data_IF_333777046215
#
_entry.id   IF_333777046215
#
_cell.length_a   1.000
_cell.length_b   1.000
_cell.length_c   1.000
_cell.angle_alpha   90.00
_cell.angle_beta   90.00
_cell.angle_gamma   90.00
#
_symmetry.space_group_name_H-M   'P 1'
#
loop_
_entity.id
_entity.type
_entity.pdbx_description
1 polymer ?
#
# COMPACT_ATOMS: atom_id res chain seq x y z
N UNK A 1 46.56 35.40 20.54
CA UNK A 1 46.26 34.72 19.04
C UNK A 1 45.12 33.31 20.18
N UNK A 2 44.04 34.07 19.64
CA UNK A 2 43.14 33.41 19.48
C UNK A 2 42.82 31.71 18.95
N UNK A 3 42.69 30.70 18.90
CA UNK A 3 43.09 29.37 18.50
C UNK A 3 41.14 29.03 18.39
N UNK A 4 40.61 29.56 16.81
CA UNK A 4 39.18 28.66 17.06
C UNK A 4 39.35 27.29 16.47
N UNK A 5 38.46 26.51 17.49
CA UNK A 5 38.40 24.98 16.30
C UNK A 5 37.36 25.24 15.84
N UNK A 6 37.39 24.94 14.33
CA UNK A 6 36.31 24.41 13.78
C UNK A 6 36.24 23.19 13.89
N UNK A 7 34.98 22.76 14.72
CA UNK A 7 34.56 21.49 14.85
C UNK A 7 33.70 21.31 13.31
N UNK A 8 34.54 20.65 12.50
CA UNK A 8 33.38 19.96 10.99
C UNK A 8 32.92 18.79 11.60
N UNK A 9 31.68 18.93 12.07
CA UNK A 9 30.56 17.98 12.47
C UNK A 9 30.54 17.29 11.09
N UNK A 10 30.52 16.21 10.89
CA UNK A 10 30.45 15.06 9.77
C UNK A 10 29.18 15.09 9.62
N UNK A 11 28.43 15.79 8.67
CA UNK A 11 26.68 15.39 8.51
C UNK A 11 26.84 14.00 8.00
N UNK A 12 26.59 12.76 8.79
CA UNK A 12 26.04 11.93 8.76
C UNK A 12 24.72 11.92 8.03
N UNK A 13 24.29 11.85 6.60
CA UNK A 13 22.95 11.92 5.72
C UNK A 13 22.18 11.02 6.15
N UNK A 14 21.47 11.15 7.23
CA UNK A 14 20.73 10.00 6.85
C UNK A 14 20.63 8.62 5.96
N UNK A 15 21.00 7.75 6.17
CA UNK A 15 20.68 6.25 5.51
C UNK A 15 19.43 6.72 4.96
N UNK A 16 19.16 6.85 3.61
CA UNK A 16 17.59 6.71 2.99
C UNK A 16 17.62 5.10 2.88
N UNK A 17 16.60 4.45 3.35
CA UNK A 17 16.37 3.42 3.24
C UNK A 17 15.95 2.84 2.19
N UNK A 18 16.06 1.63 2.03
CA UNK A 18 15.71 1.14 0.35
C UNK A 18 14.22 0.61 0.90
N UNK A 19 13.39 0.71 -0.60
CA UNK A 19 11.98 0.92 -0.32
C UNK A 19 11.13 0.88 -1.23
N UNK A 20 10.42 -0.23 -1.75
CA UNK A 20 9.45 0.10 -2.86
C UNK A 20 8.80 1.47 -2.84
N UNK A 21 8.75 2.11 -4.04
CA UNK A 21 8.28 3.41 -4.15
C UNK A 21 7.32 3.33 -5.01
N UNK A 22 5.87 3.11 -4.34
CA UNK A 22 4.63 3.15 -5.07
C UNK A 22 4.51 5.02 -5.26
N UNK A 23 4.02 5.15 -6.46
CA UNK A 23 4.09 6.66 -7.42
C UNK A 23 2.27 6.61 -7.29
N UNK A 24 1.55 7.60 -6.34
CA UNK A 24 0.86 7.87 -6.44
C UNK A 24 0.44 9.40 -6.96
N UNK A 25 -0.78 9.50 -8.02
CA UNK A 25 -0.85 10.85 -8.58
C UNK A 25 -2.45 11.66 -7.99
N UNK A 26 -2.85 12.11 -7.56
CA UNK A 26 -4.15 12.72 -6.67
C UNK A 26 -4.85 13.85 -7.31
N UNK A 27 -5.76 13.01 -7.57
CA UNK A 27 -6.79 14.20 -8.92
C UNK A 27 -8.09 14.84 -7.63
N UNK A 28 -8.26 15.61 -7.30
CA UNK A 28 -9.61 16.28 -6.81
C UNK A 28 -10.53 17.00 -7.76
N UNK A 29 -11.40 15.87 -7.53
CA UNK A 29 -12.32 16.43 -8.46
C UNK A 29 -13.05 17.98 -7.60
N UNK A 30 -12.99 18.75 -8.07
CA UNK A 30 -13.43 20.20 -7.61
C UNK A 30 -15.39 20.35 -8.07
N UNK A 31 -15.63 20.89 -7.03
CA UNK A 31 -16.98 21.27 -6.81
C UNK A 31 -17.46 22.16 -7.95
N UNK A 32 -18.92 22.38 -8.58
CA UNK A 32 -19.06 23.41 -9.23
C UNK A 32 -19.05 24.66 -9.16
N UNK A 33 -18.90 24.95 -7.69
CA UNK A 33 -17.73 26.58 -7.98
C UNK A 33 -16.59 26.42 -7.46
N UNK A 34 -15.62 25.53 -7.75
CA UNK A 34 -14.72 24.60 -7.55
C UNK A 34 -13.71 24.77 -6.10
N UNK A 35 -15.06 24.26 -5.53
CA UNK A 35 -14.50 24.32 -3.85
C UNK A 35 -13.91 22.41 -3.86
N UNK A 36 -12.97 22.49 -2.44
CA UNK A 36 -12.77 21.07 -2.23
C UNK A 36 -13.88 20.37 -2.25
N UNK A 37 -13.81 18.77 -2.00
CA UNK A 37 -14.61 17.88 -1.24
C UNK A 37 -14.31 18.28 0.09
N UNK A 38 -15.93 18.07 0.86
CA UNK A 38 -16.27 18.69 2.32
C UNK A 38 -16.97 17.59 3.03
N UNK A 39 -16.97 16.48 2.54
CA UNK A 39 -17.76 15.25 3.03
C UNK A 39 -17.63 14.92 4.43
N UNK A 40 -17.96 15.85 5.44
CA UNK A 40 -18.18 15.37 6.56
C UNK A 40 -18.90 14.37 7.41
N UNK A 41 -19.53 13.62 6.53
CA UNK A 41 -20.14 12.22 6.69
C UNK A 41 -19.42 11.01 6.32
N UNK A 42 -18.39 11.09 7.72
CA UNK A 42 -17.14 10.01 7.74
C UNK A 42 -17.45 8.73 8.18
N UNK A 43 -16.71 7.75 7.20
CA UNK A 43 -17.30 6.72 7.82
C UNK A 43 -16.23 5.77 9.04
N UNK A 44 -16.92 5.89 10.42
CA UNK A 44 -16.22 5.30 11.48
C UNK A 44 -15.85 6.59 12.49
N UNK A 45 -15.75 5.91 13.38
CA UNK A 45 -14.74 7.23 14.69
C UNK A 45 -13.40 7.81 14.18
N UNK A 46 -12.93 7.25 12.87
CA UNK A 46 -11.87 7.62 13.00
C UNK A 46 -11.63 8.10 11.41
N UNK A 47 -12.79 8.49 11.62
CA UNK A 47 -13.03 9.32 9.74
C UNK A 47 -11.92 10.69 9.72
N UNK A 48 -11.90 10.77 8.48
CA UNK A 48 -10.55 11.82 7.62
C UNK A 48 -11.49 12.41 6.37
N UNK A 49 -11.54 13.55 6.79
CA UNK A 49 -11.93 14.44 5.42
C UNK A 49 -10.77 14.88 4.74
N UNK A 50 -11.15 14.33 3.44
CA UNK A 50 -9.44 14.71 2.23
C UNK A 50 -9.93 16.05 1.68
N UNK A 51 -10.29 17.02 2.86
CA UNK A 51 -10.57 18.48 2.43
C UNK A 51 -10.00 19.37 1.57
N UNK A 52 -8.49 19.04 1.89
CA UNK A 52 -7.29 19.86 1.02
C UNK A 52 -5.90 19.05 0.77
N UNK A 53 -5.10 20.02 0.09
CA UNK A 53 -4.06 19.24 0.17
C UNK A 53 -3.28 19.26 1.39
N UNK A 54 -3.26 19.85 1.86
CA UNK A 54 -2.06 19.16 3.61
C UNK A 54 -2.83 17.94 3.99
N UNK A 55 -3.91 17.83 4.41
CA UNK A 55 -4.59 16.91 4.69
C UNK A 55 -4.72 15.73 3.90
N UNK A 56 -4.39 15.79 2.25
CA UNK A 56 -3.82 14.44 1.53
C UNK A 56 -2.47 14.43 2.08
N UNK A 57 -1.65 15.47 2.05
CA UNK A 57 -0.03 15.28 2.39
C UNK A 57 0.01 14.20 3.49
N UNK A 58 -0.76 14.67 5.04
CA UNK A 58 -0.72 14.43 6.08
C UNK A 58 -1.75 12.48 6.12
N UNK A 59 -2.28 12.55 4.64
CA UNK A 59 -2.74 10.91 4.56
C UNK A 59 -1.74 10.12 4.32
N UNK A 60 -1.07 10.56 3.36
CA UNK A 60 0.40 9.72 3.11
C UNK A 60 1.23 9.51 3.86
N UNK A 61 1.82 10.94 4.62
CA UNK A 61 2.31 10.92 6.00
C UNK A 61 2.41 9.77 6.88
N UNK A 62 0.84 9.66 7.26
CA UNK A 62 0.21 8.74 8.03
C UNK A 62 0.49 7.33 7.66
N UNK A 63 0.39 7.16 5.80
CA UNK A 63 0.11 6.03 5.63
C UNK A 63 1.72 5.05 5.47
N UNK A 64 2.70 5.97 5.28
CA UNK A 64 4.04 5.70 5.34
C UNK A 64 4.66 5.56 6.85
N UNK A 65 3.84 6.25 7.68
CA UNK A 65 4.42 6.34 9.22
C UNK A 65 3.85 4.46 9.80
N UNK A 66 2.49 4.33 9.30
CA UNK A 66 1.87 3.09 9.49
C UNK A 66 2.37 1.78 9.21
N UNK A 67 2.77 1.81 7.81
CA UNK A 67 3.63 0.47 7.42
C UNK A 67 5.01 0.75 8.01
N UNK A 68 5.81 1.96 7.85
CA UNK A 68 7.13 1.60 8.57
C UNK A 68 7.08 0.94 9.93
N UNK A 69 5.78 1.30 11.26
CA UNK A 69 5.89 1.20 12.31
C UNK A 69 5.73 -0.33 12.31
N UNK A 70 5.27 -1.59 11.23
CA UNK A 70 5.11 -2.41 11.20
C UNK A 70 6.25 -3.34 10.04
N UNK A 71 7.24 -2.30 9.62
CA UNK A 71 8.41 -2.82 8.86
C UNK A 71 8.16 -3.21 7.60
N UNK A 72 7.23 -2.16 7.10
CA UNK A 72 6.82 -3.00 5.55
C UNK A 72 7.84 -2.36 4.78
N UNK A 73 7.67 -2.85 3.36
CA UNK A 73 8.77 -2.20 2.57
C UNK A 73 8.26 -1.07 1.61
N UNK A 74 6.90 -0.82 1.34
CA UNK A 74 6.42 -0.08 0.77
C UNK A 74 6.02 1.02 1.16
N UNK A 75 6.48 2.28 0.83
CA UNK A 75 5.82 3.45 0.76
C UNK A 75 5.29 3.89 -0.57
N UNK A 76 4.56 5.44 -0.13
CA UNK A 76 3.76 5.78 -1.36
C UNK A 76 4.49 7.51 -1.54
N UNK A 77 4.30 8.21 -2.50
CA UNK A 77 5.09 9.00 -3.23
C UNK A 77 4.26 9.87 -3.62
N UNK A 78 3.79 11.08 -3.62
CA UNK A 78 3.40 12.01 -4.63
C UNK A 78 4.13 12.33 -6.04
N UNK A 79 3.67 11.92 -6.81
CA UNK A 79 4.07 12.10 -8.29
C UNK A 79 4.14 13.46 -8.42
N UNK A 80 5.45 14.00 -8.84
CA UNK A 80 5.77 15.05 -8.83
C UNK A 80 5.84 16.52 -7.35
N UNK A 81 5.95 15.78 -6.34
CA UNK A 81 5.00 16.24 -5.36
C UNK A 81 3.70 16.93 -5.78
N UNK A 82 3.12 16.86 -6.25
CA UNK A 82 1.78 17.44 -6.93
C UNK A 82 0.49 16.82 -6.88
N UNK A 83 -0.44 17.65 -6.12
CA UNK A 83 -2.08 16.99 -6.31
C UNK A 83 -2.82 18.29 -7.33
N UNK A 84 -3.17 17.31 -8.45
CA UNK A 84 -4.14 17.79 -9.55
C UNK A 84 -5.47 17.86 -9.18
N UNK A 85 -5.59 19.28 -9.68
CA UNK A 85 -7.39 19.58 -9.54
C UNK A 85 -7.77 19.89 -11.10
N UNK A 86 -8.94 18.77 -10.66
CA UNK A 86 -9.83 18.28 -12.17
C UNK A 86 -11.30 19.69 -12.20
N UNK A 87 -11.41 20.45 -12.84
CA UNK A 87 -12.01 21.48 -13.35
C UNK A 87 -12.95 21.22 -13.78
N UNK A 88 -14.34 21.67 -13.61
CA UNK A 88 -14.86 21.64 -15.08
C UNK A 88 -15.73 20.58 -15.04
N UNK A 89 -15.56 19.19 -14.21
CA UNK A 89 -15.86 18.28 -14.62
C UNK A 89 -16.74 17.57 -12.92
N UNK A 90 -17.31 18.76 -12.85
CA UNK A 90 -18.19 18.70 -11.39
C UNK A 90 -19.35 17.70 -11.21
N UNK A 91 -19.85 18.04 -12.41
CA UNK A 91 -21.15 16.96 -13.12
C UNK A 91 -20.50 16.10 -14.16
N UNK A 92 -20.80 14.63 -13.61
CA UNK A 92 -21.47 13.81 -12.83
C UNK A 92 -20.03 13.61 -11.41
N UNK A 93 -19.22 14.23 -11.87
CA UNK A 93 -18.14 13.41 -11.33
C UNK A 93 -17.70 13.77 -9.28
N UNK A 94 -18.38 14.50 -9.09
CA UNK A 94 -18.10 15.52 -8.03
C UNK A 94 -18.69 14.41 -6.43
N UNK A 95 -20.07 14.25 -7.11
CA UNK A 95 -21.25 13.68 -5.93
C UNK A 95 -21.48 12.32 -6.76
N UNK A 96 -20.88 11.77 -7.69
CA UNK A 96 -20.85 10.40 -7.88
C UNK A 96 -20.50 9.32 -7.23
N UNK A 97 -21.30 8.24 -6.30
CA UNK A 97 -21.04 7.07 -6.03
C UNK A 97 -19.12 6.72 -5.98
N UNK A 98 -18.48 7.23 -5.28
CA UNK A 98 -17.20 6.25 -5.38
C UNK A 98 -16.71 5.02 -5.38
N UNK A 99 -17.57 4.07 -4.42
CA UNK A 99 -18.06 2.55 -4.14
C UNK A 99 -18.06 1.94 -5.32
N UNK A 100 -19.17 2.95 -6.35
CA UNK A 100 -19.31 1.79 -7.88
C UNK A 100 -18.37 1.57 -8.48
N UNK A 101 -18.41 0.06 -8.89
CA UNK A 101 -17.14 0.16 -10.23
C UNK A 101 -17.51 0.12 -11.40
N UNK A 102 -18.78 0.49 -11.60
CA UNK A 102 -19.51 1.11 -13.00
C UNK A 102 -18.83 2.44 -13.42
N UNK A 103 -19.22 3.54 -11.80
CA UNK A 103 -18.47 4.59 -11.99
C UNK A 103 -16.93 4.95 -11.98
N UNK A 104 -16.36 4.07 -11.68
CA UNK A 104 -14.95 4.64 -11.55
C UNK A 104 -14.47 3.70 -13.01
N UNK A 105 -15.31 2.62 -13.60
CA UNK A 105 -14.38 2.21 -14.86
C UNK A 105 -15.18 3.45 -16.00
N UNK A 106 -16.51 3.91 -15.83
CA UNK A 106 -17.13 5.07 -16.75
C UNK A 106 -15.74 6.99 -16.11
N UNK A 107 -15.69 6.64 -15.49
CA UNK A 107 -14.13 7.68 -15.35
C UNK A 107 -13.23 7.25 -15.70
N UNK A 108 -12.31 6.40 -15.96
CA UNK A 108 -11.42 5.95 -15.95
C UNK A 108 -11.23 6.12 -18.05
N UNK A 109 -12.30 5.34 -18.29
CA UNK A 109 -12.76 4.97 -19.73
C UNK A 109 -12.90 6.69 -20.40
N UNK A 110 -13.81 7.62 -19.67
CA UNK A 110 -13.33 8.91 -19.69
C UNK A 110 -12.02 10.07 -19.61
N UNK A 111 -11.40 9.72 -18.79
CA UNK A 111 -10.02 9.87 -18.32
C UNK A 111 -8.89 9.59 -19.48
N UNK A 112 -8.75 8.51 -19.86
CA UNK A 112 -8.17 7.92 -20.85
C UNK A 112 -8.71 7.87 -22.25
N UNK A 113 -9.91 8.52 -22.55
CA UNK A 113 -10.25 8.79 -23.89
C UNK A 113 -9.74 9.32 -25.28
N UNK A 114 -9.00 10.13 -24.96
CA UNK A 114 -8.39 10.84 -25.85
C UNK A 114 -7.16 11.33 -25.00
N UNK A 115 -5.78 12.15 -26.41
CA UNK A 115 -4.80 13.40 -24.99
C UNK A 115 -5.43 14.40 -25.13
N UNK A 116 -6.18 14.79 -24.89
CA UNK A 116 -6.83 15.90 -24.14
C UNK A 116 -7.45 16.04 -23.24
N UNK A 117 -8.52 14.63 -22.98
CA UNK A 117 -9.35 14.14 -21.96
C UNK A 117 -8.15 13.72 -20.96
N UNK A 118 -7.13 12.83 -21.22
CA UNK A 118 -5.75 13.00 -20.58
C UNK A 118 -5.12 13.92 -19.58
N UNK A 119 -4.99 15.25 -20.50
CA UNK A 119 -4.62 16.49 -20.32
C UNK A 119 -5.62 17.13 -19.03
N UNK A 120 -7.05 16.77 -19.54
CA UNK A 120 -8.19 17.50 -18.28
C UNK A 120 -8.00 16.39 -17.37
N UNK A 121 -7.85 15.28 -17.19
CA UNK A 121 -8.08 14.63 -16.28
C UNK A 121 -6.49 14.18 -15.18
N UNK A 122 -5.95 14.69 -15.92
CA UNK A 122 -4.13 14.83 -15.81
C UNK A 122 -3.65 12.93 -15.07
N UNK A 123 -3.94 12.61 -16.52
CA UNK A 123 -4.07 11.16 -16.28
C UNK A 123 -2.32 11.01 -16.88
N UNK A 124 -1.61 9.92 -15.55
CA UNK A 124 -0.06 9.21 -15.65
C UNK A 124 -0.49 8.01 -15.74
N UNK A 125 0.34 7.17 -16.81
CA UNK A 125 0.67 5.78 -16.89
C UNK A 125 1.22 4.94 -16.05
N UNK A 126 2.16 5.91 -15.15
CA UNK A 126 3.62 5.21 -13.99
C UNK A 126 3.30 5.60 -13.00
N UNK A 127 1.57 5.92 -12.69
CA UNK A 127 1.55 6.55 -11.46
C UNK A 127 0.44 5.47 -10.94
N UNK A 128 -0.36 5.34 -9.85
CA UNK A 128 -1.88 5.47 -9.17
C UNK A 128 -2.57 6.47 -9.65
N UNK A 129 -3.53 6.59 -10.89
CA UNK A 129 -4.14 7.73 -10.92
C UNK A 129 -6.01 7.67 -9.52
N UNK A 130 -5.36 8.47 -8.57
CA UNK A 130 -6.34 8.73 -7.60
C UNK A 130 -7.31 9.63 -7.75
N UNK A 131 -8.93 9.39 -7.93
CA UNK A 131 -9.46 10.60 -8.18
C UNK A 131 -10.25 10.41 -7.10
N UNK A 132 -10.47 11.84 -6.31
CA UNK A 132 -11.00 11.96 -4.45
C UNK A 132 -12.12 13.00 -5.52
N UNK A 133 -13.55 12.95 -4.70
CA UNK A 133 -14.82 13.33 -4.45
C UNK A 133 -15.51 14.06 -3.69
N UNK A 134 -16.57 14.08 -3.21
CA UNK A 134 -17.70 14.85 -2.32
C UNK A 134 -18.33 13.41 -1.41
N UNK A 135 -18.17 12.24 -1.90
CA UNK A 135 -18.70 10.95 -1.86
C UNK A 135 -18.12 10.30 -0.60
N UNK A 136 -18.18 9.29 0.06
CA UNK A 136 -17.61 7.84 1.06
C UNK A 136 -16.86 7.15 0.66
N UNK A 137 -16.25 6.25 1.07
CA UNK A 137 -15.79 5.04 0.74
C UNK A 137 -14.80 4.90 -0.68
N UNK A 138 -14.67 4.15 -1.15
CA UNK A 138 -13.81 3.76 -2.58
C UNK A 138 -14.00 2.32 -3.15
N UNK A 139 -13.37 2.10 -4.55
CA UNK A 139 -13.43 1.11 -5.28
C UNK A 139 -11.67 1.61 -5.99
N UNK A 140 -11.34 -0.07 -6.02
CA UNK A 140 -10.14 0.31 -6.98
C UNK A 140 -10.14 -1.00 -8.45
N UNK A 141 -9.19 -0.52 -9.36
CA UNK A 141 -8.93 -1.41 -10.29
C UNK A 141 -7.70 -2.74 -10.12
N UNK A 142 -8.42 -3.68 -10.19
CA UNK A 142 -7.19 -4.67 -9.82
C UNK A 142 -6.58 -5.33 -11.10
N UNK A 143 -5.34 -5.75 -10.98
CA UNK A 143 -4.56 -5.97 -11.58
C UNK A 143 -5.29 -6.60 -12.92
N UNK A 144 -6.21 -7.48 -12.98
CA UNK A 144 -6.59 -8.30 -14.04
C UNK A 144 -7.68 -7.66 -14.97
N UNK A 145 -7.78 -6.05 -14.53
CA UNK A 145 -8.75 -5.59 -15.19
C UNK A 145 -8.33 -4.59 -16.72
N UNK A 146 -7.16 -4.58 -16.07
CA UNK A 146 -5.95 -3.69 -17.74
C UNK A 146 -6.04 -2.26 -16.83
N UNK A 147 -6.50 -1.81 -15.77
CA UNK A 147 -7.05 -0.56 -15.91
C UNK A 147 -6.17 -0.04 -14.31
N UNK A 148 -5.97 1.37 -14.15
CA UNK A 148 -4.83 1.92 -13.64
C UNK A 148 -5.85 2.99 -12.35
N UNK A 149 -6.79 3.52 -12.37
CA UNK A 149 -7.20 4.11 -11.30
C UNK A 149 -7.92 3.27 -9.98
N UNK A 150 -8.07 4.35 -9.08
CA UNK A 150 -8.46 4.47 -7.96
C UNK A 150 -9.85 5.38 -7.62
N UNK A 151 -10.97 5.14 -7.25
CA UNK A 151 -11.98 6.51 -7.32
C UNK A 151 -12.63 6.39 -5.83
N UNK A 152 -12.20 7.47 -4.50
CA UNK A 152 -11.95 7.49 -2.84
C UNK A 152 -13.44 8.42 -3.10
N UNK A 153 -13.87 9.01 -2.46
CA UNK A 153 -14.90 9.63 -1.64
C UNK A 153 -14.03 10.48 -0.45
N UNK A 154 -13.77 11.75 0.18
CA UNK A 154 -13.29 12.42 0.88
C UNK A 154 -13.99 12.49 2.11
N UNK A 155 -14.89 11.79 2.49
CA UNK A 155 -15.40 10.85 3.63
C UNK A 155 -15.02 9.55 4.00
N UNK A 156 -13.99 9.66 3.90
CA UNK A 156 -13.85 8.01 4.26
C UNK A 156 -13.09 7.55 5.76
N UNK A 157 -12.78 6.49 5.98
CA UNK A 157 -11.35 6.44 7.14
C UNK A 157 -10.45 6.70 6.64
N UNK A 158 -9.45 6.81 7.87
CA UNK A 158 -7.91 7.04 7.53
C UNK A 158 -7.13 6.38 6.77
N UNK A 159 -7.64 5.17 7.45
CA UNK A 159 -7.01 3.79 6.63
C UNK A 159 -7.82 3.46 4.72
N UNK A 160 -8.25 4.29 4.66
CA UNK A 160 -9.23 4.06 3.53
C UNK A 160 -7.88 3.74 2.04
N UNK A 161 -7.10 5.13 2.05
CA UNK A 161 -6.76 4.94 1.24
C UNK A 161 -5.14 3.87 0.77
N UNK A 162 -4.96 3.51 1.71
CA UNK A 162 -3.89 2.27 1.82
C UNK A 162 -4.85 1.10 1.46
N UNK A 163 -5.96 0.44 2.33
CA UNK A 163 -7.09 -0.44 1.78
C UNK A 163 -7.05 -0.27 0.32
N UNK A 164 -7.23 0.53 -0.46
CA UNK A 164 -7.32 0.51 -1.77
C UNK A 164 -6.54 0.91 -3.00
N UNK A 165 -5.41 0.99 -2.42
CA UNK A 165 -4.24 0.53 -2.98
C UNK A 165 -3.89 -0.58 -2.60
N UNK A 166 -3.94 -1.56 -1.14
CA UNK A 166 -4.15 -3.29 -1.37
C UNK A 166 -4.74 -3.78 -2.23
N UNK A 167 -6.11 -3.23 -2.51
CA UNK A 167 -6.80 -4.07 -3.82
C UNK A 167 -5.92 -3.76 -5.02
N UNK A 168 -5.43 -2.72 -5.52
CA UNK A 168 -4.99 -2.37 -6.36
C UNK A 168 -3.46 -3.02 -7.04
N UNK A 169 -2.91 -3.62 -5.86
CA UNK A 169 -1.38 -4.82 -5.54
C UNK A 169 -2.59 -5.71 -5.37
N UNK A 170 -3.48 -6.47 -5.64
CA UNK A 170 -3.97 -7.72 -5.44
C UNK A 170 -4.65 -8.34 -4.35
N UNK A 171 -4.99 -7.69 -3.80
CA UNK A 171 -5.39 -8.15 -2.08
C UNK A 171 -6.59 -7.97 -2.07
N UNK A 172 -7.41 -8.67 -1.65
CA UNK A 172 -8.71 -9.15 -1.57
C UNK A 172 -9.20 -8.94 -0.28
N UNK A 173 -10.39 -8.90 0.49
CA UNK A 173 -10.09 -8.54 1.40
C UNK A 173 -10.58 -9.97 2.75
N UNK A 174 -10.40 -9.51 3.85
CA UNK A 174 -10.37 -11.06 4.55
C UNK A 174 -11.35 -11.67 4.72
N UNK A 175 -12.73 -11.25 4.48
CA UNK A 175 -13.68 -11.96 4.48
C UNK A 175 -14.59 -11.99 3.08
N UNK A 176 -15.60 -12.77 2.71
CA UNK A 176 -16.44 -12.81 1.86
C UNK A 176 -17.47 -11.90 2.19
N UNK A 177 -18.03 -11.19 0.92
CA UNK A 177 -19.04 -10.48 1.19
C UNK A 177 -19.02 -8.34 1.35
N UNK A 178 -19.82 -7.82 1.96
CA UNK A 178 -19.86 -6.80 2.90
C UNK A 178 -20.21 -6.92 3.83
N UNK A 179 -20.55 -5.77 4.79
CA UNK A 179 -21.31 -5.55 6.24
C UNK A 179 -22.68 -5.28 5.48
N UNK A 180 -23.66 -6.54 6.27
CA UNK A 180 -25.00 -7.09 6.03
C UNK A 180 -25.57 -6.65 7.70
N UNK A 181 -24.29 -6.69 8.33
CA UNK A 181 -24.97 -6.55 10.08
C UNK A 181 -25.18 -7.64 11.02
N UNK A 182 -24.92 -8.83 10.19
CA UNK A 182 -25.13 -10.39 10.80
C UNK A 182 -24.04 -10.81 11.04
N UNK A 183 -23.61 -11.37 12.46
CA UNK A 183 -22.92 -12.01 12.68
C UNK A 183 -22.53 -13.72 12.08
N UNK A 184 -23.11 -13.97 11.09
CA UNK A 184 -23.13 -15.63 10.38
C UNK A 184 -22.15 -15.63 9.38
N UNK A 185 -21.61 -14.49 9.07
CA UNK A 185 -20.95 -14.89 7.43
C UNK A 185 -19.41 -14.90 8.05
N UNK A 186 -18.73 -15.67 8.53
CA UNK A 186 -17.21 -16.10 8.77
C UNK A 186 -16.37 -16.95 7.32
N UNK A 187 -15.94 -16.29 7.05
CA UNK A 187 -15.35 -17.04 5.58
C UNK A 187 -14.07 -16.17 5.27
N UNK A 188 -12.87 -17.14 4.94
CA UNK A 188 -11.62 -16.64 4.13
C UNK A 188 -12.31 -16.27 3.29
N UNK A 189 -12.06 -14.74 2.77
CA UNK A 189 -12.45 -13.80 1.42
C UNK A 189 -10.67 -13.53 0.49
N UNK A 190 -9.54 -14.18 1.45
CA UNK A 190 -8.19 -13.54 0.80
C UNK A 190 -7.27 -14.99 -0.03
N UNK A 191 -8.00 -15.57 0.79
CA UNK A 191 -7.05 -17.17 0.04
C UNK A 191 -5.83 -17.20 1.30
N UNK A 192 -5.16 -16.35 1.70
CA UNK A 192 -4.32 -16.40 2.83
C UNK A 192 -4.29 -17.19 4.25
N UNK A 193 -3.48 -18.11 4.41
CA UNK A 193 -3.14 -18.79 5.55
C UNK A 193 -2.73 -18.35 6.63
N UNK A 194 -2.63 -16.98 6.38
CA UNK A 194 -1.95 -16.05 7.79
C UNK A 194 -3.30 -15.57 8.60
N UNK A 195 -4.22 -15.28 7.46
CA UNK A 195 -5.42 -14.32 7.88
C UNK A 195 -6.09 -15.63 8.69
N UNK A 196 -7.73 -15.21 9.75
CA UNK A 196 -8.15 -16.05 9.79
C UNK A 196 -9.51 -15.73 9.20
N UNK A 197 -10.48 -16.69 8.94
CA UNK A 197 -11.83 -16.40 8.08
C UNK A 197 -12.52 -15.32 9.21
N UNK A 198 -12.68 -14.78 8.26
CA UNK A 198 -13.41 -13.17 8.85
C UNK A 198 -15.48 -12.70 8.38
N UNK A 199 -15.64 -12.31 9.41
CA UNK A 199 -16.97 -11.54 9.16
C UNK A 199 -16.56 -9.72 9.49
N UNK A 200 -16.85 -9.27 8.57
CA UNK A 200 -16.97 -7.79 8.39
C UNK A 200 -17.88 -7.06 9.83
N UNK A 201 -19.00 -8.26 10.01
CA UNK A 201 -19.53 -7.10 11.20
C UNK A 201 -19.23 -7.57 12.70
N UNK A 202 -17.90 -8.29 12.55
CA UNK A 202 -17.69 -8.56 13.87
C UNK A 202 -16.31 -8.22 14.97
N UNK A 203 -17.08 -7.50 16.13
CA UNK A 203 -16.11 -6.72 17.02
C UNK A 203 -14.76 -7.64 17.18
N UNK A 204 -13.88 -7.10 17.67
CA UNK A 204 -12.71 -7.59 18.50
C UNK A 204 -12.96 -8.55 19.46
N UNK A 205 -14.23 -8.22 19.98
CA UNK A 205 -14.73 -9.58 21.63
C UNK A 205 -14.98 -10.33 20.57
N UNK A 206 -15.84 -10.65 19.94
CA UNK A 206 -16.55 -11.61 18.83
C UNK A 206 -15.42 -12.46 18.08
N UNK A 207 -14.40 -11.60 17.51
CA UNK A 207 -12.80 -12.50 16.84
C UNK A 207 -12.09 -13.11 18.01
N UNK A 208 -12.08 -12.47 19.55
CA UNK A 208 -11.13 -12.91 20.53
C UNK A 208 -12.22 -14.02 20.74
N UNK A 209 -13.44 -14.17 21.43
CA UNK A 209 -14.26 -15.56 21.59
C UNK A 209 -14.37 -16.90 20.53
N UNK A 210 -14.24 -16.31 19.24
CA UNK A 210 -14.55 -17.39 18.51
C UNK A 210 -13.33 -18.23 18.11
N UNK A 211 -11.79 -17.23 18.40
CA UNK A 211 -10.72 -18.11 17.72
C UNK A 211 -9.83 -18.00 19.55
N UNK A 212 -10.45 -18.38 20.11
CA UNK A 212 -9.74 -18.29 21.94
C UNK A 212 -8.70 -19.13 21.62
N UNK A 213 -8.49 -20.42 20.60
CA UNK A 213 -7.81 -21.36 20.92
C UNK A 213 -6.07 -20.61 19.76
N UNK A 214 -6.39 -19.67 19.01
CA UNK A 214 -5.41 -19.17 18.44
C UNK A 214 -4.42 -18.66 19.35
N UNK A 215 -3.91 -17.64 18.73
CA UNK A 215 -2.88 -16.65 19.32
C UNK A 215 -3.42 -15.39 19.28
N UNK A 216 -2.87 -14.61 20.30
CA UNK A 216 -3.39 -12.91 20.14
C UNK A 216 -2.91 -12.74 19.09
N UNK A 217 -1.78 -12.76 18.34
CA UNK A 217 -0.93 -12.24 17.23
C UNK A 217 -2.07 -12.45 16.21
N UNK A 218 -2.33 -14.19 15.72
CA UNK A 218 -2.85 -14.57 14.92
C UNK A 218 -4.16 -13.45 14.77
N UNK A 219 -4.93 -13.44 15.95
CA UNK A 219 -5.87 -12.56 15.72
C UNK A 219 -5.73 -11.21 15.97
N UNK A 220 -4.86 -10.55 16.15
CA UNK A 220 -4.50 -9.17 15.78
C UNK A 220 -4.27 -9.12 14.57
N UNK A 221 -3.30 -10.07 13.35
CA UNK A 221 -3.47 -10.11 12.44
C UNK A 221 -4.48 -9.95 11.25
N UNK A 222 -5.96 -10.45 11.78
CA UNK A 222 -7.32 -9.91 11.32
C UNK A 222 -7.84 -8.81 11.85
N UNK A 223 -7.54 -8.28 13.49
CA UNK A 223 -8.66 -7.10 14.02
C UNK A 223 -7.75 -6.06 13.29
N UNK A 224 -6.68 -6.11 13.25
CA UNK A 224 -5.96 -4.70 12.16
C UNK A 224 -4.89 -5.17 11.12
N UNK A 225 -5.89 -5.76 10.63
CA UNK A 225 -5.78 -5.78 8.84
C UNK A 225 -6.53 -5.09 8.20
N UNK A 226 -5.32 -4.18 7.28
CA UNK A 226 -5.82 -3.28 6.39
C UNK A 226 -6.51 -3.80 5.40
N UNK A 227 -6.35 -4.84 5.22
CA UNK A 227 -7.59 -5.83 4.51
C UNK A 227 -9.17 -5.94 4.67
N UNK A 228 -9.51 -5.96 6.00
CA UNK A 228 -10.57 -6.24 6.76
C UNK A 228 -11.09 -5.13 6.84
N UNK A 229 -12.12 -5.12 7.27
CA UNK A 229 -13.32 -3.64 7.44
C UNK A 229 -13.19 -3.36 9.24
N UNK A 230 -12.68 -4.20 10.16
CA UNK A 230 -12.60 -3.58 11.49
C UNK A 230 -11.29 -2.57 11.59
N UNK A 231 -12.07 -1.58 12.47
CA UNK A 231 -11.15 -0.42 13.20
C UNK A 231 -10.69 -0.91 14.04
N UNK A 232 -9.35 -0.14 14.54
CA UNK A 232 -8.46 0.30 13.77
C UNK A 232 -7.91 -0.57 12.67
N UNK A 233 -7.12 -0.16 11.25
CA UNK A 233 -6.37 -0.85 10.93
C UNK A 233 -5.04 -0.39 10.71
N UNK A 234 -4.18 -0.94 11.00
CA UNK A 234 -2.68 -0.87 10.63
C UNK A 234 -1.22 -1.89 10.21
N UNK A 235 -2.29 -3.17 9.63
CA UNK A 235 -0.91 -4.29 9.13
C UNK A 235 -1.32 -4.72 7.71
N UNK A 236 -0.10 -5.09 6.97
CA UNK A 236 -0.30 -6.78 6.05
C UNK A 236 0.12 -7.85 6.84
N UNK A 237 -0.51 -8.80 7.12
CA UNK A 237 0.09 -9.94 7.29
C UNK A 237 1.32 -10.02 5.61
N UNK A 238 2.61 -11.60 6.38
CA UNK A 238 3.24 -11.21 5.63
C UNK A 238 2.63 -11.91 3.83
N UNK A 239 1.86 -12.58 3.78
CA UNK A 239 1.35 -12.94 2.64
C UNK A 239 0.95 -12.32 1.88
N UNK A 240 0.00 -10.91 2.86
CA UNK A 240 -0.67 -10.08 1.98
C UNK A 240 0.46 -9.13 0.86
N UNK A 241 1.90 -8.81 1.96
CA UNK A 241 3.26 -7.85 1.37
C UNK A 241 3.42 -8.77 0.31
N UNK A 242 3.71 -10.56 0.56
CA UNK A 242 4.15 -10.91 -0.49
C UNK A 242 3.70 -10.83 -1.48
N UNK A 243 2.40 -10.53 -2.02
CA UNK A 243 1.56 -10.49 -2.96
C UNK A 243 1.30 -9.52 -3.55
N UNK A 244 1.51 -8.49 -2.55
CA UNK A 244 1.73 -6.64 -2.68
C UNK A 244 2.74 -6.84 -3.56
N UNK A 245 4.08 -6.95 -3.33
CA UNK A 245 5.31 -7.07 -3.66
C UNK A 245 5.49 -7.91 -5.19
N UNK A 246 4.71 -9.30 -5.23
CA UNK A 246 4.92 -9.42 -6.21
C UNK A 246 3.95 -9.12 -7.81
N UNK A 247 2.75 -8.45 -7.28
CA UNK A 247 2.07 -7.70 -8.40
C UNK A 247 2.85 -6.83 -8.29
N UNK A 248 3.35 -5.60 -7.81
CA UNK A 248 4.62 -4.42 -8.04
C UNK A 248 5.54 -4.70 -8.45
N UNK A 249 5.92 -6.05 -8.58
CA UNK A 249 7.40 -6.49 -9.73
C UNK A 249 6.78 -6.82 -10.90
N UNK A 250 5.80 -7.61 -11.05
CA UNK A 250 5.08 -7.33 -12.60
C UNK A 250 3.61 -6.91 -13.00
N UNK A 251 2.70 -7.01 -12.89
CA UNK A 251 1.83 -6.57 -13.27
C UNK A 251 1.59 -4.55 -13.15
N UNK A 252 1.93 -4.78 -11.99
CA UNK A 252 1.99 -2.79 -11.65
C UNK A 252 3.16 -2.65 -11.35
N UNK A 253 4.61 -2.88 -11.98
CA UNK A 253 6.13 -2.46 -12.05
C UNK A 253 6.05 -1.16 -12.87
N UNK A 254 4.61 -0.71 -13.86
CA UNK A 254 5.44 0.77 -14.05
C UNK A 254 4.87 1.39 -13.06
N UNK A 255 3.96 1.29 -12.18
CA UNK A 255 3.71 2.35 -10.83
C UNK A 255 4.62 2.46 -9.38
N UNK A 256 5.99 1.61 -9.42
CA UNK A 256 6.61 1.53 -8.71
C UNK A 256 8.41 1.90 -8.97
N UNK A 257 8.53 1.94 -7.90
CA UNK A 257 10.68 1.76 -8.27
C UNK A 257 10.95 1.20 -7.67
N UNK A 258 12.35 0.09 -7.80
CA UNK A 258 12.67 -0.64 -6.62
C UNK A 258 11.80 -2.18 -7.02
N UNK A 259 12.41 -3.09 -6.77
CA UNK A 259 11.53 -4.65 -6.72
C UNK A 259 12.05 -5.12 -5.72
N UNK A 260 11.04 -6.17 -5.26
CA UNK A 260 11.37 -6.94 -4.10
C UNK A 260 11.90 -8.43 -4.38
N UNK A 261 13.11 -9.02 -3.98
CA UNK A 261 14.06 -10.12 -4.36
C UNK A 261 13.79 -11.14 -2.96
N UNK A 262 13.05 -12.06 -3.19
CA UNK A 262 12.54 -12.78 -2.27
C UNK A 262 13.87 -14.16 -2.19
N UNK A 263 14.41 -14.57 -0.66
CA UNK A 263 15.50 -15.01 -0.82
C UNK A 263 14.63 -16.02 0.58
N UNK A 264 14.92 -17.42 0.27
CA UNK A 264 14.82 -18.44 1.18
C UNK A 264 16.12 -19.55 1.10
N UNK A 265 16.22 -20.61 1.73
CA UNK A 265 17.41 -21.55 1.87
C UNK A 265 16.68 -22.38 0.92
N UNK A 266 15.67 -22.75 0.44
CA UNK A 266 15.38 -23.70 -0.52
C UNK A 266 14.98 -23.24 -1.57
N UNK A 267 15.09 -22.04 -1.99
CA UNK A 267 15.17 -21.49 -3.09
C UNK A 267 15.95 -21.98 -4.12
N UNK A 268 15.99 -21.20 -5.29
CA UNK A 268 17.30 -21.46 -6.29
C UNK A 268 17.97 -20.54 -6.96
N UNK A 269 19.10 -20.33 -6.86
CA UNK A 269 19.98 -19.43 -7.56
C UNK A 269 20.18 -18.88 -9.35
N UNK A 270 19.30 -19.89 -9.91
CA UNK A 270 18.78 -19.84 -10.91
C UNK A 270 17.93 -19.01 -11.43
N UNK A 271 17.28 -19.00 -10.18
CA UNK A 271 15.80 -17.67 -10.29
C UNK A 271 16.10 -16.62 -10.23
N UNK A 272 15.25 -15.63 -10.64
CA UNK A 272 15.19 -14.10 -10.64
C UNK A 272 15.05 -13.41 -8.87
N UNK A 273 13.87 -14.22 -8.25
CA UNK A 273 13.97 -13.74 -7.39
C UNK A 273 12.75 -13.06 -6.80
N UNK A 274 12.57 -12.40 -8.40
CA UNK A 274 10.92 -11.30 -8.08
C UNK A 274 9.40 -11.80 -8.12
N UNK A 275 9.64 -13.03 -7.42
CA UNK A 275 8.51 -13.91 -6.85
C UNK A 275 8.80 -14.88 -5.95
N UNK A 276 8.08 -14.80 -4.97
CA UNK A 276 8.15 -16.12 -4.18
C UNK A 276 8.35 -17.55 -4.62
N UNK A 277 7.67 -17.97 -5.73
CA UNK A 277 7.63 -19.26 -6.37
C UNK A 277 9.11 -19.16 -6.89
N UNK A 278 9.50 -17.97 -7.53
CA UNK A 278 10.91 -18.04 -8.08
C UNK A 278 11.93 -17.44 -7.10
N UNK A 279 11.68 -17.45 -6.01
CA UNK A 279 12.57 -17.18 -5.05
C UNK A 279 14.22 -17.50 -5.01
N UNK A 280 15.44 -16.91 -4.88
CA UNK A 280 16.57 -17.09 -4.84
C UNK A 280 17.22 -18.20 -3.61
N UNK A 281 18.15 -18.73 -3.35
CA UNK A 281 18.42 -19.75 -2.40
C UNK A 281 19.15 -18.68 -1.26
N UNK A 282 19.97 -17.47 -2.11
CA UNK A 282 21.18 -16.98 -1.11
C UNK A 282 21.15 -15.22 -1.14
N UNK A 283 21.38 -14.91 -0.02
CA UNK A 283 21.67 -13.13 -0.16
C UNK A 283 22.35 -12.59 -1.15
N UNK A 284 24.00 -13.22 -1.25
CA UNK A 284 24.61 -13.19 -2.55
C UNK A 284 24.07 -12.90 -3.67
N UNK A 285 23.37 -14.07 -4.17
CA UNK A 285 22.41 -14.01 -5.13
C UNK A 285 21.72 -13.21 -5.68
N UNK A 286 20.39 -12.74 -4.25
CA UNK A 286 19.88 -11.58 -4.35
C UNK A 286 20.22 -10.17 -4.32
N UNK A 287 21.53 -10.08 -3.59
CA UNK A 287 22.35 -8.32 -4.17
C UNK A 287 23.13 -8.44 -5.33
N UNK A 288 23.01 -9.96 -5.85
CA UNK A 288 23.73 -9.65 -7.85
C UNK A 288 23.07 -9.07 -8.20
N UNK A 289 21.55 -9.85 -8.08
CA UNK A 289 20.44 -9.51 -8.65
C UNK A 289 19.67 -7.84 -8.96
N UNK A 290 20.16 -7.31 -7.75
CA UNK A 290 19.51 -5.93 -7.75
C UNK A 290 20.11 -5.04 -8.38
N UNK A 291 19.19 -3.91 -8.41
CA UNK A 291 19.83 -3.16 -9.58
C UNK A 291 19.77 -1.77 -9.44
N UNK A 292 18.88 -1.76 -8.66
CA UNK A 292 18.44 -0.06 -8.11
C UNK A 292 18.51 0.14 -6.29
N UNK A 293 18.92 1.50 -6.35
CA UNK A 293 18.96 1.64 -4.64
C UNK A 293 17.70 1.29 -3.97
N UNK A 294 16.31 1.09 -4.23
CA UNK A 294 15.38 0.96 -3.96
C UNK A 294 15.02 -0.40 -4.15
N UNK A 295 15.42 -1.15 -4.68
CA UNK A 295 15.43 -2.95 -4.20
C UNK A 295 15.01 -3.24 -3.09
N UNK A 296 14.44 -4.26 -2.91
CA UNK A 296 14.38 -4.23 -1.01
C UNK A 296 14.34 -6.18 -1.38
N UNK A 297 15.28 -6.86 -0.65
CA UNK A 297 15.71 -8.03 -0.46
C UNK A 297 14.66 -8.54 0.77
N UNK A 298 14.24 -9.55 0.25
CA UNK A 298 13.01 -9.72 1.23
C UNK A 298 13.16 -11.50 1.58
N UNK A 299 13.93 -11.70 2.90
CA UNK A 299 13.96 -13.28 3.84
C UNK A 299 13.19 -13.29 4.49
N UNK A 300 12.39 -14.73 3.82
CA UNK A 300 11.37 -15.66 4.86
C UNK A 300 12.30 -16.85 5.76
N UNK A 301 11.86 -16.54 6.81
CA UNK A 301 12.47 -17.48 7.54
C UNK A 301 13.92 -17.74 7.94
N UNK A 302 15.00 -18.65 8.38
CA UNK A 302 16.01 -18.86 9.03
C UNK A 302 17.33 -18.80 7.59
N UNK A 303 17.85 -18.51 7.53
CA UNK A 303 19.20 -18.19 5.99
C UNK A 303 20.55 -18.42 6.97
N UNK A 304 21.06 -19.42 6.44
CA UNK A 304 22.89 -19.10 6.67
C UNK A 304 23.25 -18.06 6.05
N UNK A 305 24.32 -17.17 6.50
CA UNK A 305 24.94 -15.94 5.94
C UNK A 305 26.22 -16.39 6.42
N UNK A 306 27.15 -17.13 5.70
CA UNK A 306 28.52 -17.18 6.15
C UNK A 306 29.07 -15.79 6.84
N UNK A 307 29.88 -16.18 7.72
CA UNK A 307 30.63 -15.06 8.68
C UNK A 307 31.88 -14.73 8.27
N UNK A 308 31.44 -13.21 7.85
CA UNK A 308 32.34 -12.78 7.54
C UNK A 308 31.59 -11.73 6.06
N UNK A 309 31.27 -11.85 5.31
CA UNK A 309 29.98 -12.02 4.13
C UNK A 309 30.09 -10.74 4.14
N UNK A 310 30.47 -9.61 3.51
CA UNK A 310 30.44 -8.01 3.32
C UNK A 310 29.30 -7.85 1.98
N UNK A 311 28.58 -7.17 2.07
CA UNK A 311 27.64 -6.94 0.71
C UNK A 311 28.19 -5.52 0.56
N UNK A 312 28.77 -5.21 -0.33
CA UNK A 312 29.19 -4.04 -1.27
C UNK A 312 28.38 -2.83 -1.47
N UNK A 313 27.30 -3.39 -1.98
CA UNK A 313 26.31 -1.83 -2.10
C UNK A 313 25.01 -2.12 -1.03
N UNK A 314 24.91 -0.38 -1.03
CA UNK A 314 24.07 -0.37 0.37
C UNK A 314 22.61 -0.64 -0.46
N UNK A 315 21.91 -1.90 0.12
CA UNK A 315 20.96 -2.30 0.24
C UNK A 315 20.11 -2.50 1.45
N UNK A 316 19.10 -2.21 1.92
CA UNK A 316 18.05 -2.13 3.13
C UNK A 316 17.90 -4.11 2.84
N UNK A 317 18.39 -4.35 4.51
CA UNK A 317 17.88 -6.19 4.73
C UNK A 317 16.53 -6.01 5.27
N UNK A 318 15.47 -6.16 4.35
CA UNK A 318 14.74 -6.16 5.35
C UNK A 318 14.29 -7.79 6.06
N UNK A 319 14.14 -7.80 7.34
CA UNK A 319 14.43 -8.81 8.10
C UNK A 319 12.90 -9.42 8.67
N UNK A 320 11.93 -9.81 7.98
CA UNK A 320 10.43 -10.22 8.45
C UNK A 320 10.79 -11.42 8.87
N UNK A 321 10.78 -11.39 10.63
CA UNK A 321 10.18 -12.41 11.25
C UNK A 321 11.70 -13.83 11.28
N UNK A 322 12.86 -13.74 11.06
CA UNK A 322 14.07 -14.30 11.53
C UNK A 322 15.13 -14.02 12.18
N UNK A 323 15.63 -14.62 12.97
CA UNK A 323 17.59 -14.16 13.86
C UNK A 323 18.37 -14.38 13.10
N UNK A 324 18.53 -13.51 12.85
CA UNK A 324 20.17 -13.60 11.35
C UNK A 324 20.68 -12.53 12.19
N UNK A 325 21.89 -12.41 13.14
CA UNK A 325 22.86 -11.55 13.05
C UNK A 325 23.09 -11.27 12.06
N UNK A 326 23.06 -9.73 11.23
CA UNK A 326 24.31 -9.29 10.53
C UNK A 326 25.10 -8.46 10.95
N UNK A 327 26.21 -8.91 11.94
CA UNK A 327 27.36 -7.99 12.06
C UNK A 327 27.82 -7.37 10.92
#
# INVERSE_FOLDING_TARGET
MLLVWTVAGLLISPTAWSEIQVRVSFKVIRGPNGEFPDNRNTIGVTGLNLNSEQVIRDNLTFTNDMLRRRGSPIRLFLRDNTIYNVTGQAVPWFTRTARSTANKNNLEATATASAAARATWSWHDDSINIYLNDTRSGVCSFPSGGRSAIFIGAGGYRELLIHEIGHFYNLAHTHAGDNDGELENWTDGDGFSETLDDDPDASAADINARYAAETQEKRNDLIFNIMSYHLPQDRFVWQQTQEFVETANNERGVQTSGEGLFVRSDGSNFNNGKTYGGRVRTLERAVSLSNSSNDVILIRGRLDVPDGTVFTKPHVWMKWRSTALIE
#
